data_IF_415856901982
#
_entry.id   IF_415856901982
#
_cell.length_a   1.000
_cell.length_b   1.000
_cell.length_c   1.000
_cell.angle_alpha   90.00
_cell.angle_beta   90.00
_cell.angle_gamma   90.00
#
_symmetry.space_group_name_H-M   'P 1'
#
loop_
_entity.id
_entity.type
_entity.pdbx_description
1 polymer ?
#
# COMPACT_ATOMS: atom_id res chain seq x y z
N UNK A 1 4.91 -10.00 14.14
CA UNK A 1 3.84 -9.38 13.31
C UNK A 1 2.47 -9.24 14.89
N UNK A 2 2.25 -9.96 15.59
CA UNK A 2 1.32 -9.39 16.30
C UNK A 2 1.69 -8.15 17.29
N UNK A 3 2.80 -8.10 18.00
CA UNK A 3 3.33 -7.07 18.33
C UNK A 3 2.89 -5.13 17.46
N UNK A 4 3.27 -5.38 16.17
CA UNK A 4 2.81 -4.88 15.21
C UNK A 4 1.63 -4.21 15.06
N UNK A 5 0.80 -5.36 14.84
CA UNK A 5 -0.68 -5.23 14.73
C UNK A 5 -1.05 -4.17 16.19
N UNK A 6 -1.14 -4.91 17.05
CA UNK A 6 -1.32 -3.78 18.09
C UNK A 6 -0.88 -2.48 18.02
N UNK A 7 0.22 -2.85 18.52
CA UNK A 7 0.87 -1.35 18.05
C UNK A 7 0.17 0.05 16.87
N UNK A 8 0.02 -0.75 15.76
CA UNK A 8 -0.55 0.20 14.98
C UNK A 8 -1.83 0.66 15.20
N UNK A 9 -2.49 -0.56 15.85
CA UNK A 9 -4.27 -0.04 16.32
C UNK A 9 -4.00 0.78 16.94
N UNK A 10 -3.50 0.78 18.17
CA UNK A 10 -2.94 1.51 19.43
C UNK A 10 -2.35 2.95 19.40
N UNK A 11 -2.06 3.13 17.81
CA UNK A 11 -1.28 4.57 16.81
C UNK A 11 -2.74 5.25 16.36
N UNK A 12 -3.46 4.29 15.55
CA UNK A 12 -4.47 5.01 14.87
C UNK A 12 -5.33 5.30 15.60
N UNK A 13 -6.05 4.65 16.66
CA UNK A 13 -6.81 5.15 17.85
C UNK A 13 -6.49 6.31 18.76
N UNK A 14 -5.21 6.82 18.66
CA UNK A 14 -4.84 7.74 19.61
C UNK A 14 -4.31 8.99 18.60
N UNK A 15 -4.18 9.00 17.07
CA UNK A 15 -3.54 10.11 16.98
C UNK A 15 -4.70 10.89 16.44
N UNK A 16 -4.16 12.49 15.99
CA UNK A 16 -5.05 13.58 16.13
C UNK A 16 -4.63 13.96 14.61
N UNK A 17 -3.29 13.19 14.28
CA UNK A 17 -2.83 13.69 12.89
C UNK A 17 -3.22 12.90 11.86
N UNK A 18 -5.13 12.47 11.88
CA UNK A 18 -5.49 11.25 10.62
C UNK A 18 -5.45 12.17 9.75
N UNK A 19 -5.36 11.81 8.71
CA UNK A 19 -5.80 12.22 7.02
C UNK A 19 -7.11 11.78 6.64
N UNK A 20 -8.16 11.90 5.85
CA UNK A 20 -9.16 11.73 5.27
C UNK A 20 -9.12 11.87 3.44
N UNK A 21 -7.85 13.31 2.86
CA UNK A 21 -7.77 13.07 1.77
C UNK A 21 -8.56 12.35 0.49
N UNK A 22 -7.42 11.31 0.49
CA UNK A 22 -7.91 9.94 -0.12
C UNK A 22 -8.92 9.07 0.79
N UNK A 23 -9.28 9.11 1.98
CA UNK A 23 -9.91 8.18 1.93
C UNK A 23 -11.26 8.34 2.25
N UNK A 24 -12.49 7.80 2.06
CA UNK A 24 -13.93 7.58 1.89
C UNK A 24 -14.30 6.49 2.83
N UNK A 25 -15.90 7.16 3.09
CA UNK A 25 -16.25 5.68 3.80
C UNK A 25 -16.33 5.53 5.48
N UNK A 26 -15.47 6.47 5.97
CA UNK A 26 -15.22 6.87 7.22
C UNK A 26 -13.66 5.97 7.41
N UNK A 27 -13.15 6.11 5.93
CA UNK A 27 -11.47 5.69 6.31
C UNK A 27 -10.45 6.67 6.47
N UNK A 28 -9.68 6.45 7.29
CA UNK A 28 -8.37 7.06 7.88
C UNK A 28 -7.22 6.74 7.70
N UNK A 29 -6.19 7.64 7.55
CA UNK A 29 -4.79 7.58 6.94
C UNK A 29 -3.64 7.84 8.02
N UNK A 30 -2.49 7.61 8.58
CA UNK A 30 -1.61 8.29 9.52
C UNK A 30 -0.50 9.14 8.34
N UNK A 31 -0.93 9.23 7.12
CA UNK A 31 0.23 9.45 5.56
C UNK A 31 0.73 11.39 5.83
N UNK A 32 -0.27 11.96 7.01
CA UNK A 32 0.44 13.24 7.17
C UNK A 32 1.48 12.76 8.59
N UNK A 33 1.55 12.16 9.43
CA UNK A 33 2.34 11.65 10.75
C UNK A 33 3.50 11.35 10.51
N UNK A 34 4.61 12.09 11.03
CA UNK A 34 6.07 11.90 11.23
C UNK A 34 6.65 10.77 11.82
N UNK A 35 5.41 10.33 12.47
CA UNK A 35 5.71 8.98 13.45
C UNK A 35 5.48 7.48 12.16
N UNK A 36 6.52 7.14 11.56
CA UNK A 36 5.83 6.70 10.47
C UNK A 36 6.17 4.57 10.98
N UNK A 37 5.04 3.67 10.66
CA UNK A 37 5.50 2.47 10.78
C UNK A 37 6.63 1.68 10.77
N UNK A 38 7.72 2.20 9.74
CA UNK A 38 8.89 1.52 9.25
C UNK A 38 9.46 2.03 10.14
N UNK A 39 9.84 3.30 11.28
CA UNK A 39 10.94 3.56 11.88
C UNK A 39 10.67 2.61 13.53
N UNK A 40 9.62 2.03 13.66
CA UNK A 40 8.99 1.73 14.83
C UNK A 40 9.91 0.32 15.13
N UNK A 41 10.38 -0.22 16.36
CA UNK A 41 10.81 -1.64 17.11
C UNK A 41 10.08 -2.84 16.38
N UNK A 42 8.71 -2.73 16.47
CA UNK A 42 8.18 -3.67 16.38
C UNK A 42 7.77 -3.88 14.46
N UNK A 43 8.28 -3.11 14.22
CA UNK A 43 8.20 -3.38 12.35
C UNK A 43 9.37 -3.55 11.70
N UNK A 44 10.63 -3.65 12.43
CA UNK A 44 11.86 -3.40 12.10
C UNK A 44 12.20 -5.38 11.05
N UNK A 45 11.64 -6.04 11.64
CA UNK A 45 12.01 -7.41 11.01
C UNK A 45 11.22 -7.34 9.54
N UNK A 46 9.93 -7.00 9.47
CA UNK A 46 9.10 -6.94 8.25
C UNK A 46 10.22 -6.41 7.35
N UNK A 47 10.28 -4.92 7.75
CA UNK A 47 10.57 -3.89 6.56
C UNK A 47 12.18 -4.59 6.13
N UNK A 48 13.16 -5.42 7.28
CA UNK A 48 14.33 -6.30 6.57
C UNK A 48 13.86 -7.55 5.35
N UNK A 49 12.97 -8.02 6.02
CA UNK A 49 12.39 -8.74 5.06
C UNK A 49 11.84 -8.32 3.30
N UNK A 50 11.26 -7.35 3.62
CA UNK A 50 10.95 -6.70 2.26
C UNK A 50 11.91 -6.22 1.40
N UNK A 51 12.56 -5.91 2.09
CA UNK A 51 13.95 -4.90 1.79
C UNK A 51 15.13 -5.53 1.18
N UNK A 52 15.57 -6.30 1.62
CA UNK A 52 16.28 -7.39 1.65
C UNK A 52 15.90 -8.53 0.65
N UNK A 53 14.80 -9.13 0.43
CA UNK A 53 13.73 -9.94 -0.01
C UNK A 53 13.49 -9.50 -1.47
N UNK A 54 11.45 -9.72 -1.08
CA UNK A 54 10.85 -9.36 -2.29
C UNK A 54 11.39 -7.75 -3.33
N UNK A 55 11.88 -6.76 -2.17
CA UNK A 55 11.68 -5.08 -3.24
C UNK A 55 13.43 -5.39 -3.69
N UNK A 56 13.94 -6.24 -3.16
CA UNK A 56 15.22 -6.22 -3.90
C UNK A 56 15.51 -7.14 -5.09
N UNK A 57 14.62 -8.59 -5.29
CA UNK A 57 14.37 -9.19 -6.13
C UNK A 57 14.05 -8.81 -7.60
N UNK A 58 12.54 -7.52 -7.03
CA UNK A 58 12.02 -6.65 -7.95
C UNK A 58 12.45 -6.06 -8.63
N UNK A 59 13.76 -5.36 -7.79
CA UNK A 59 14.54 -3.82 -8.43
C UNK A 59 14.99 -4.70 -9.19
N UNK A 60 16.13 -5.49 -8.78
CA UNK A 60 16.88 -6.08 -9.76
C UNK A 60 16.34 -7.03 -10.76
N UNK A 61 15.12 -7.64 -11.14
CA UNK A 61 14.72 -8.15 -12.34
C UNK A 61 13.92 -7.17 -13.18
N UNK A 62 13.62 -5.69 -12.55
CA UNK A 62 13.53 -4.77 -13.45
C UNK A 62 14.58 -3.62 -13.76
N UNK A 63 15.83 -4.45 -13.64
CA UNK A 63 17.23 -3.76 -14.28
C UNK A 63 17.21 -2.49 -13.82
N UNK A 64 16.70 -2.28 -12.51
CA UNK A 64 16.62 -0.98 -12.08
C UNK A 64 18.50 -0.92 -11.53
N UNK A 65 19.07 0.33 -11.71
CA UNK A 65 20.49 0.87 -10.76
C UNK A 65 20.41 0.89 -9.70
N UNK A 66 21.54 0.67 -9.00
CA UNK A 66 22.35 1.45 -7.74
C UNK A 66 20.78 0.97 -6.51
N UNK A 67 20.97 -0.67 -6.31
CA UNK A 67 20.19 -1.52 -5.44
C UNK A 67 20.75 -1.09 -3.86
N UNK A 68 21.40 -0.76 -3.60
CA UNK A 68 22.12 -0.65 -2.61
C UNK A 68 21.74 1.02 -1.85
N UNK A 69 21.02 1.95 -3.12
CA UNK A 69 20.97 3.18 -2.67
C UNK A 69 19.04 3.29 -2.16
N UNK A 70 18.14 1.94 -2.39
CA UNK A 70 16.68 2.04 -1.96
C UNK A 70 16.84 2.23 -0.67
N UNK A 71 15.86 2.85 -0.71
CA UNK A 71 15.21 3.09 1.29
C UNK A 71 13.52 3.32 0.93
N UNK A 72 13.23 3.27 2.17
CA UNK A 72 11.93 3.41 2.77
C UNK A 72 11.76 5.00 3.08
N UNK A 73 11.08 5.62 2.29
CA UNK A 73 11.15 6.94 2.50
C UNK A 73 9.50 7.76 3.08
N UNK A 74 8.55 7.07 2.68
CA UNK A 74 7.57 6.81 3.60
C UNK A 74 6.70 5.46 3.75
N UNK A 75 6.14 5.69 5.08
CA UNK A 75 5.06 4.50 5.61
C UNK A 75 4.16 5.23 6.49
N UNK A 76 2.61 4.95 6.16
CA UNK A 76 1.82 5.04 6.68
C UNK A 76 0.50 3.39 7.28
N UNK A 77 0.28 4.01 8.29
CA UNK A 77 -1.25 2.69 8.54
C UNK A 77 -2.69 3.90 8.20
N UNK A 78 -3.43 2.63 7.71
CA UNK A 78 -4.59 2.54 7.07
C UNK A 78 -5.52 2.28 8.19
N UNK A 79 -6.78 2.91 8.37
CA UNK A 79 -7.96 1.89 9.12
C UNK A 79 -8.82 2.51 8.02
N UNK A 80 -9.93 1.22 7.75
CA UNK A 80 -11.08 1.06 7.21
C UNK A 80 -12.36 0.48 7.62
N UNK A 81 -13.63 1.09 7.97
CA UNK A 81 -14.31 0.73 8.80
C UNK A 81 -15.02 0.04 7.46
N UNK A 82 -16.24 -0.83 8.17
CA UNK A 82 -17.40 -1.50 6.99
C UNK A 82 -17.75 -0.19 5.76
N UNK A 83 -17.64 -0.64 4.53
CA UNK A 83 -17.21 0.59 3.90
C UNK A 83 -16.76 1.70 3.09
N UNK A 84 -15.32 1.85 4.26
CA UNK A 84 -14.44 2.60 4.24
C UNK A 84 -13.14 2.02 2.36
N UNK A 85 -13.06 2.77 1.83
CA UNK A 85 -11.69 2.28 0.80
C UNK A 85 -10.91 3.53 0.63
N UNK A 86 -9.77 3.66 0.04
CA UNK A 86 -8.62 4.53 -0.76
C UNK A 86 -9.21 4.45 -2.12
N UNK A 87 -8.93 6.17 -2.59
CA UNK A 87 -9.44 6.58 -4.02
C UNK A 87 -7.77 5.46 -4.65
N UNK A 88 -9.02 5.61 -6.19
CA UNK A 88 -7.96 6.10 -7.06
C UNK A 88 -6.79 7.01 -6.81
N UNK A 89 -5.40 6.46 -6.95
CA UNK A 89 -3.73 7.31 -6.82
C UNK A 89 -2.78 7.17 -7.05
N UNK A 90 -1.75 7.64 -7.16
CA UNK A 90 -0.41 7.57 -7.55
C UNK A 90 0.55 7.98 -6.83
N UNK A 91 2.01 7.29 -6.25
CA UNK A 91 3.17 7.94 -5.39
C UNK A 91 3.96 8.64 -6.85
N UNK A 92 4.07 9.87 -6.66
CA UNK A 92 5.09 10.04 -8.05
C UNK A 92 6.16 9.72 -8.10
N UNK A 93 6.74 9.74 -6.96
CA UNK A 93 8.10 9.94 -6.59
C UNK A 93 8.68 8.08 -6.11
N UNK A 94 8.20 7.57 -5.74
CA UNK A 94 8.11 6.40 -5.66
C UNK A 94 8.30 4.69 -6.50
N UNK A 95 9.51 4.51 -6.62
CA UNK A 95 9.52 3.53 -7.65
C UNK A 95 8.98 2.21 -7.31
N UNK A 96 8.80 2.13 -6.07
CA UNK A 96 7.77 0.62 -5.75
C UNK A 96 7.47 0.89 -4.31
N UNK A 97 5.84 0.56 -4.53
CA UNK A 97 4.99 0.66 -3.40
C UNK A 97 5.00 -0.91 -2.89
N UNK A 98 4.66 -1.18 -1.46
CA UNK A 98 4.06 -1.78 -0.28
C UNK A 98 3.17 -1.98 0.29
N UNK A 99 2.43 -2.82 0.13
CA UNK A 99 1.13 -2.65 1.22
C UNK A 99 1.23 -4.07 2.29
N UNK A 100 0.79 -3.73 3.07
CA UNK A 100 0.93 -5.11 4.11
C UNK A 100 -0.49 -5.04 5.38
N UNK A 101 -1.18 -6.06 5.00
CA UNK A 101 -2.44 -6.09 5.56
C UNK A 101 -2.36 -6.96 7.29
N UNK A 102 -2.68 -6.16 7.94
CA UNK A 102 -2.56 -6.40 9.41
C UNK A 102 -3.11 -7.17 10.52
N UNK A 103 -4.48 -6.57 9.71
CA UNK A 103 -6.07 -6.55 10.33
C UNK A 103 -6.93 -7.03 8.96
N UNK A 104 -7.57 -8.00 8.51
CA UNK A 104 -8.38 -8.09 7.20
C UNK A 104 -9.69 -8.86 7.15
N UNK A 105 -11.36 -8.45 7.52
CA UNK A 105 -11.94 -9.42 7.27
C UNK A 105 -12.36 -10.13 6.15
N UNK A 106 -12.84 -10.92 6.22
CA UNK A 106 -13.29 -12.02 4.66
C UNK A 106 -13.97 -11.22 4.66
N UNK A 107 -13.55 -11.45 3.06
CA UNK A 107 -13.83 -10.78 1.53
C UNK A 107 -13.69 -8.87 1.38
N UNK A 108 -12.53 -8.56 2.08
CA UNK A 108 -12.47 -6.97 2.11
C UNK A 108 -11.07 -6.94 2.00
N UNK A 109 -11.10 -5.27 1.84
CA UNK A 109 -9.67 -5.06 1.46
C UNK A 109 -8.50 -5.23 0.29
N UNK A 110 -9.24 -5.59 -0.97
CA UNK A 110 -8.65 -5.95 -2.18
C UNK A 110 -7.33 -4.70 -2.63
N UNK A 111 -6.53 -5.22 -3.21
CA UNK A 111 -5.31 -3.96 -4.05
C UNK A 111 -6.38 -4.08 -5.25
N UNK A 112 -6.33 -2.52 -5.97
CA UNK A 112 -6.71 -2.61 -7.20
C UNK A 112 -5.55 -1.82 -8.01
N UNK A 113 -5.30 -2.38 -9.43
CA UNK A 113 -4.51 -1.55 -9.89
C UNK A 113 -4.91 -1.54 -11.44
N UNK A 114 -4.64 0.17 -11.42
CA UNK A 114 -5.58 0.25 -13.22
C UNK A 114 -4.78 0.19 -13.49
N UNK A 115 -4.86 -0.61 -15.44
CA UNK A 115 -4.19 -0.36 -16.27
C UNK A 115 -3.80 1.32 -17.00
N UNK A 116 -2.31 1.24 -16.74
CA UNK A 116 -1.57 2.77 -17.03
C UNK A 116 -1.36 3.42 -18.31
N UNK A 117 -1.77 2.24 -19.53
CA UNK A 117 -2.64 2.64 -20.70
C UNK A 117 -3.43 2.71 -21.17
N UNK A 118 -4.63 2.47 -20.22
CA UNK A 118 -6.43 2.84 -20.61
C UNK A 118 -6.19 3.70 -21.61
N UNK A 119 -5.85 5.18 -21.89
CA UNK A 119 -6.24 5.75 -22.75
C UNK A 119 -5.91 5.54 -24.03
N UNK A 120 -4.60 4.65 -24.14
CA UNK A 120 -3.97 4.29 -25.37
C UNK A 120 -4.77 3.24 -25.89
N UNK A 121 -5.23 2.29 -24.78
CA UNK A 121 -5.71 1.17 -25.37
C UNK A 121 -7.16 0.98 -25.49
N UNK A 122 -7.96 1.70 -25.07
CA UNK A 122 -8.90 2.79 -25.74
C UNK A 122 -9.07 2.91 -27.60
N UNK A 123 -8.56 3.20 -27.83
CA UNK A 123 -8.11 3.34 -29.29
C UNK A 123 -8.24 1.81 -30.41
N UNK A 124 -7.65 0.70 -29.53
CA UNK A 124 -8.00 -0.82 -30.25
C UNK A 124 -9.04 -1.45 -29.99
N UNK A 125 -9.26 -2.30 -31.26
CA UNK A 125 -10.09 -3.75 -30.76
C UNK A 125 -9.92 -4.24 -29.55
N UNK A 126 -11.37 -4.27 -28.40
CA UNK A 126 -11.30 -5.36 -27.18
C UNK A 126 -12.06 -6.18 -26.92
N UNK A 127 -11.44 -7.10 -26.30
CA UNK A 127 -12.58 -8.39 -26.15
C UNK A 127 -13.63 -8.06 -25.49
N UNK A 128 -14.88 -8.13 -25.76
CA UNK A 128 -16.12 -7.76 -24.93
C UNK A 128 -15.53 -8.07 -23.47
N UNK A 129 -16.20 -7.05 -22.78
CA UNK A 129 -16.01 -7.61 -21.09
C UNK A 129 -14.76 -7.26 -20.29
N UNK A 130 -13.19 -6.84 -21.26
CA UNK A 130 -12.42 -6.60 -20.32
C UNK A 130 -12.72 -5.29 -20.01
N UNK A 131 -12.32 -5.24 -18.77
CA UNK A 131 -12.22 -3.79 -17.52
C UNK A 131 -10.42 -3.32 -17.91
N UNK A 132 -9.58 -2.46 -17.02
CA UNK A 132 -8.29 -1.99 -17.27
C UNK A 132 -8.31 -2.00 -15.82
N UNK A 133 -9.30 -2.18 -14.81
CA UNK A 133 -8.55 -3.27 -13.46
C UNK A 133 -8.07 -4.04 -13.22
N UNK A 134 -7.00 -4.67 -12.64
CA UNK A 134 -6.15 -5.81 -12.56
C UNK A 134 -6.42 -6.00 -10.35
N UNK A 135 -7.70 -6.61 -10.34
CA UNK A 135 -7.82 -7.13 -8.86
C UNK A 135 -6.87 -7.96 -8.17
N UNK A 136 -6.15 -7.35 -7.29
CA UNK A 136 -5.21 -8.48 -6.17
C UNK A 136 -5.81 -8.37 -5.00
N UNK A 137 -6.32 -10.13 -4.87
CA UNK A 137 -7.23 -10.35 -3.74
C UNK A 137 -6.10 -10.35 -3.00
N UNK A 138 -6.86 -10.15 -1.59
CA UNK A 138 -6.11 -10.43 -0.05
C UNK A 138 -6.20 -11.56 -0.15
N UNK A 139 -4.61 -12.22 0.29
CA UNK A 139 -4.93 -13.32 1.09
C UNK A 139 -4.83 -13.75 2.76
N UNK A 140 -6.01 -14.39 3.08
CA UNK A 140 -5.73 -14.39 4.80
C UNK A 140 -5.84 -15.36 5.06
#
# INVERSE_FOLDING_TARGET
MLAFQERTLEFLNNSNDLNNALEEGGGASSSSDNNMPHIWPEAKDYYNWLMEGPSYEIWCHWNYKTPEQRQIERSWANLHPNGAWTKEHTHGEADQVAVLYLDVPPNSGNLEVHNPLFYHWQGTRQKAGTNSWTHVTVQT
#
